data_IF_708320944051
#
_entry.id   IF_708320944051
#
_cell.length_a   1.000
_cell.length_b   1.000
_cell.length_c   1.000
_cell.angle_alpha   90.00
_cell.angle_beta   90.00
_cell.angle_gamma   90.00
#
_symmetry.space_group_name_H-M   'P 1'
#
loop_
_entity.id
_entity.type
_entity.pdbx_description
1 polymer ?
#
# COMPACT_ATOMS: atom_id res chain seq x y z
N UNK A 1 0.89 5.85 -39.44
CA UNK A 1 0.55 5.82 -37.77
C UNK A 1 2.13 5.53 -36.60
N UNK A 2 1.96 6.59 -35.72
CA UNK A 2 2.94 6.81 -35.06
C UNK A 2 3.93 5.86 -34.57
N UNK A 3 4.98 5.76 -34.79
CA UNK A 3 6.53 5.79 -34.12
C UNK A 3 7.10 6.88 -33.60
N UNK A 4 7.33 6.69 -32.06
CA UNK A 4 7.98 7.53 -31.73
C UNK A 4 9.30 8.15 -31.90
N UNK A 5 9.73 8.23 -32.55
CA UNK A 5 11.36 8.60 -32.80
C UNK A 5 11.61 9.44 -32.04
N UNK A 6 13.11 9.13 -31.57
CA UNK A 6 13.93 9.43 -30.37
C UNK A 6 14.46 11.20 -31.93
N UNK A 7 14.14 12.04 -30.55
CA UNK A 7 14.27 13.90 -31.46
C UNK A 7 14.68 14.15 -30.04
N UNK A 8 16.32 14.39 -30.50
CA UNK A 8 16.71 15.84 -29.24
C UNK A 8 16.40 16.94 -28.93
N UNK A 9 16.38 16.68 -28.13
CA UNK A 9 15.53 17.88 -26.76
C UNK A 9 16.61 18.84 -26.73
N UNK A 10 16.47 20.42 -27.25
CA UNK A 10 17.76 21.04 -27.80
C UNK A 10 17.75 22.05 -26.40
N UNK A 11 18.81 22.52 -25.76
CA UNK A 11 19.25 23.10 -24.62
C UNK A 11 18.32 23.96 -23.88
N UNK A 12 17.38 24.30 -23.88
CA UNK A 12 16.46 24.92 -23.09
C UNK A 12 15.25 23.85 -22.49
N UNK A 13 14.72 22.53 -22.93
CA UNK A 13 13.79 21.58 -22.56
C UNK A 13 14.14 20.44 -21.14
N UNK A 14 15.76 21.16 -21.09
CA UNK A 14 16.03 19.92 -20.22
C UNK A 14 15.67 20.47 -18.64
N UNK A 15 16.17 21.58 -18.04
CA UNK A 15 15.78 22.30 -16.87
C UNK A 15 14.51 22.20 -16.33
N UNK A 16 13.34 21.64 -17.27
CA UNK A 16 11.80 21.83 -16.77
C UNK A 16 11.29 20.54 -16.70
N UNK A 17 12.21 19.44 -17.14
CA UNK A 17 12.07 18.04 -17.38
C UNK A 17 12.83 17.92 -15.68
N UNK A 18 14.18 18.63 -15.58
CA UNK A 18 15.15 18.10 -14.23
C UNK A 18 14.24 18.53 -13.14
N UNK A 19 13.58 19.73 -13.16
CA UNK A 19 12.95 20.36 -11.97
C UNK A 19 11.20 19.56 -11.92
N UNK A 20 10.95 19.00 -12.74
CA UNK A 20 9.35 18.26 -12.59
C UNK A 20 9.83 17.13 -12.46
N UNK A 21 11.16 16.21 -12.68
CA UNK A 21 11.43 15.01 -11.68
C UNK A 21 11.83 15.19 -10.70
N UNK A 22 12.42 16.38 -10.09
CA UNK A 22 12.83 16.72 -8.74
C UNK A 22 11.43 16.70 -7.83
N UNK A 23 10.56 17.65 -8.56
CA UNK A 23 9.52 17.82 -7.69
C UNK A 23 8.80 16.22 -7.66
N UNK A 24 8.28 15.24 -8.74
CA UNK A 24 8.13 13.94 -8.34
C UNK A 24 8.86 13.24 -7.27
N UNK A 25 10.28 13.32 -7.25
CA UNK A 25 11.03 12.72 -6.53
C UNK A 25 10.59 13.29 -4.59
N UNK A 26 10.54 14.74 -5.13
CA UNK A 26 9.88 15.29 -3.40
C UNK A 26 8.81 14.58 -3.04
N UNK A 27 7.63 14.48 -3.95
CA UNK A 27 6.49 14.15 -3.50
C UNK A 27 6.60 12.38 -2.86
N UNK A 28 7.03 11.51 -4.01
CA UNK A 28 7.80 10.59 -3.38
C UNK A 28 8.57 10.53 -2.44
N UNK A 29 9.22 11.06 -1.74
CA UNK A 29 10.42 11.04 -0.25
C UNK A 29 9.09 11.81 0.58
N UNK A 30 7.96 11.93 0.64
CA UNK A 30 7.18 12.81 1.37
C UNK A 30 6.19 11.30 1.97
N UNK A 31 6.10 10.45 0.84
CA UNK A 31 5.04 8.76 1.17
C UNK A 31 6.13 8.53 2.39
N UNK A 32 5.42 8.74 3.68
CA UNK A 32 5.63 8.32 5.10
C UNK A 32 5.62 6.94 4.74
N UNK A 33 4.00 6.58 4.55
CA UNK A 33 3.33 4.99 5.31
C UNK A 33 3.57 4.04 3.45
N UNK A 34 4.03 3.01 4.04
CA UNK A 34 3.40 1.83 3.45
C UNK A 34 2.73 0.50 3.70
N UNK A 35 2.04 0.11 3.23
CA UNK A 35 0.64 -0.64 3.22
C UNK A 35 1.23 -1.85 2.03
N UNK A 36 1.65 -3.16 2.85
CA UNK A 36 1.66 -4.53 2.31
C UNK A 36 0.56 -5.32 2.45
N UNK A 37 -0.33 -5.80 1.22
CA UNK A 37 -1.65 -6.60 1.21
C UNK A 37 -0.82 -7.75 0.24
N UNK A 38 -2.18 -8.53 0.40
CA UNK A 38 -1.90 -9.75 -0.15
C UNK A 38 -2.30 -10.15 -1.54
N UNK A 39 -3.26 -8.83 -2.29
CA UNK A 39 -4.05 -9.24 -3.39
C UNK A 39 -4.47 -7.64 -4.35
N UNK A 40 -4.86 -7.67 -5.48
CA UNK A 40 -5.14 -6.75 -5.92
C UNK A 40 -6.58 -6.48 -5.43
N UNK A 41 -7.22 -6.87 -5.32
CA UNK A 41 -8.52 -6.46 -4.65
C UNK A 41 -8.55 -5.67 -3.59
N UNK A 42 -7.78 -6.21 -2.41
CA UNK A 42 -7.76 -5.76 -1.45
C UNK A 42 -6.61 -4.45 -1.01
N UNK A 43 -5.90 -4.13 -2.33
CA UNK A 43 -5.07 -2.55 -2.93
C UNK A 43 -6.11 -1.88 -3.11
N UNK A 44 -6.95 -2.28 -4.10
CA UNK A 44 -8.35 -1.39 -4.67
C UNK A 44 -9.52 -0.70 -3.39
N UNK A 45 -9.41 -2.04 -2.82
CA UNK A 45 -10.66 -1.48 -1.21
C UNK A 45 -9.64 -0.86 -0.73
N UNK A 46 -9.15 -0.54 -0.19
CA UNK A 46 -7.65 -0.30 1.16
C UNK A 46 -7.93 1.01 -0.01
N UNK A 47 -7.22 1.05 -1.31
CA UNK A 47 -6.98 2.25 -1.90
C UNK A 47 -8.63 3.44 -1.90
N UNK A 48 -9.62 2.73 -1.58
CA UNK A 48 -10.88 3.47 -1.84
C UNK A 48 -11.35 4.17 -0.75
N UNK A 49 -10.81 3.73 0.34
CA UNK A 49 -10.96 3.90 1.82
C UNK A 49 -9.78 4.67 2.68
N UNK A 50 -8.88 4.81 2.61
CA UNK A 50 -7.66 5.79 2.73
C UNK A 50 -7.64 7.03 2.19
N UNK A 51 -7.73 8.29 3.42
CA UNK A 51 -7.59 9.65 2.78
C UNK A 51 -6.60 10.37 2.63
N UNK A 52 -4.99 9.61 3.57
CA UNK A 52 -3.54 10.22 3.43
C UNK A 52 -2.88 9.25 2.28
N UNK A 53 -1.58 10.08 1.66
CA UNK A 53 -1.20 9.42 0.83
C UNK A 53 -0.47 7.91 1.88
N UNK A 54 -0.62 6.88 0.81
CA UNK A 54 -0.23 5.53 1.51
C UNK A 54 0.38 4.96 0.69
N UNK A 55 1.82 3.89 -0.04
CA UNK A 55 1.90 3.28 -0.71
C UNK A 55 1.72 1.77 -0.37
N UNK A 56 0.56 1.29 -1.44
CA UNK A 56 -0.13 -0.35 -1.18
C UNK A 56 1.15 -1.00 -1.87
N UNK A 57 1.45 -1.88 -1.68
CA UNK A 57 1.94 -3.19 -2.90
C UNK A 57 1.64 -4.64 -2.61
N UNK A 58 1.65 -5.40 -3.53
CA UNK A 58 0.67 -6.34 -3.40
C UNK A 58 2.06 -7.61 -3.38
N UNK A 59 1.72 -8.70 -2.82
CA UNK A 59 2.74 -9.71 -2.60
C UNK A 59 2.21 -10.91 -4.34
N UNK A 60 0.65 -10.64 -4.33
CA UNK A 60 -0.09 -11.67 -5.01
C UNK A 60 -0.17 -12.93 -4.55
N UNK A 61 0.16 -13.10 -3.44
CA UNK A 61 -0.39 -14.66 -2.80
C UNK A 61 0.69 -14.63 -2.13
N UNK A 62 2.09 -15.05 -2.27
CA UNK A 62 3.44 -15.36 -2.31
C UNK A 62 4.49 -14.43 -2.69
N UNK A 63 5.55 -14.22 -1.67
CA UNK A 63 6.40 -12.96 -1.78
C UNK A 63 7.83 -13.85 -2.50
N UNK A 64 8.75 -13.78 -3.39
CA UNK A 64 10.10 -14.45 -3.21
C UNK A 64 11.05 -13.59 -2.51
N UNK A 65 11.63 -13.81 -1.73
CA UNK A 65 13.18 -14.00 -1.03
C UNK A 65 14.04 -12.25 -1.50
N UNK A 66 14.13 -12.13 -2.89
CA UNK A 66 14.48 -11.27 -3.72
C UNK A 66 13.68 -9.81 -3.85
N UNK A 67 12.71 -10.25 -3.64
CA UNK A 67 11.37 -8.69 -3.85
C UNK A 67 10.96 -8.41 -2.11
N UNK A 68 11.38 -9.38 -1.24
CA UNK A 68 11.50 -8.45 0.17
C UNK A 68 12.37 -8.30 0.07
N UNK A 69 13.71 -8.35 -0.22
CA UNK A 69 15.34 -7.81 -0.14
C UNK A 69 15.40 -5.85 -1.07
N UNK A 70 14.56 -6.11 -2.10
CA UNK A 70 14.06 -5.12 -2.38
C UNK A 70 13.04 -3.89 -1.93
N UNK A 71 12.28 -4.61 -1.22
CA UNK A 71 11.42 -4.31 -0.56
C UNK A 71 12.19 -3.59 0.72
N UNK A 72 13.03 -4.43 1.70
CA UNK A 72 13.82 -3.68 2.65
C UNK A 72 14.02 -2.79 2.28
N UNK A 73 14.85 -2.59 1.27
CA UNK A 73 15.94 -1.45 0.56
C UNK A 73 14.99 -0.05 0.30
N UNK A 74 13.59 -0.67 -0.17
CA UNK A 74 13.06 0.34 -0.71
C UNK A 74 11.86 0.97 0.57
N UNK A 75 11.56 0.27 1.62
CA UNK A 75 10.93 0.43 2.61
C UNK A 75 11.74 1.02 4.27
N UNK A 76 12.73 1.23 3.94
CA UNK A 76 13.92 1.66 5.35
C UNK A 76 13.71 2.82 6.06
N UNK A 77 12.76 3.92 5.66
CA UNK A 77 12.41 5.13 6.06
C UNK A 77 11.23 5.35 6.34
N UNK A 78 10.55 4.45 5.91
CA UNK A 78 8.69 4.22 5.93
C UNK A 78 8.07 3.59 6.78
N UNK A 79 7.14 4.37 7.52
CA UNK A 79 6.05 3.34 8.17
C UNK A 79 5.32 2.05 7.44
N UNK A 80 6.26 0.77 7.83
CA UNK A 80 6.00 -0.26 7.58
C UNK A 80 4.96 -1.13 7.95
N UNK A 81 3.60 -1.27 7.71
CA UNK A 81 2.35 -1.79 7.72
C UNK A 81 1.55 -3.21 7.15
N UNK A 82 1.28 -4.14 7.28
CA UNK A 82 0.82 -5.47 7.04
C UNK A 82 -0.72 -5.78 6.93
N UNK A 83 -1.42 -5.85 6.24
CA UNK A 83 -2.87 -6.42 6.41
C UNK A 83 -2.90 -7.55 5.25
N UNK A 84 -3.02 -8.22 5.88
CA UNK A 84 -3.31 -9.85 5.11
C UNK A 84 -4.61 -10.70 5.43
N UNK A 85 -5.13 -11.06 4.90
CA UNK A 85 -6.06 -12.30 4.95
C UNK A 85 -5.47 -12.99 6.60
N UNK A 86 -7.20 -13.30 6.78
CA UNK A 86 -6.99 -14.00 8.33
C UNK A 86 -7.17 -15.55 8.25
N UNK A 87 -6.42 -16.51 7.04
CA UNK A 87 -6.90 -17.89 6.91
C UNK A 87 -5.21 -18.31 6.54
N UNK A 88 -5.44 -19.62 6.61
CA UNK A 88 -3.67 -20.03 6.10
C UNK A 88 -2.89 -19.61 5.55
N UNK A 89 -3.21 -19.14 4.24
CA UNK A 89 -2.07 -18.63 3.25
C UNK A 89 -1.47 -17.40 3.94
N UNK A 90 -2.55 -16.61 4.48
CA UNK A 90 -2.31 -15.40 4.92
C UNK A 90 -1.49 -15.05 6.04
N UNK A 91 -1.77 -16.08 6.88
CA UNK A 91 -1.01 -16.63 8.10
C UNK A 91 0.53 -16.86 7.79
N UNK A 92 0.35 -17.95 6.75
CA UNK A 92 2.08 -18.03 6.60
C UNK A 92 2.92 -16.65 5.80
N UNK A 93 2.20 -15.85 5.45
CA UNK A 93 2.57 -14.78 4.71
C UNK A 93 3.30 -13.76 5.74
N UNK A 94 2.16 -13.43 6.46
CA UNK A 94 2.10 -12.83 8.19
C UNK A 94 3.47 -13.32 9.01
N UNK A 95 3.71 -14.72 8.97
CA UNK A 95 5.03 -15.17 9.57
C UNK A 95 6.10 -14.27 8.91
N UNK A 96 6.20 -14.87 7.41
CA UNK A 96 7.07 -14.31 7.09
C UNK A 96 7.55 -13.08 6.62
N UNK A 97 6.42 -12.07 7.02
CA UNK A 97 7.14 -10.67 6.56
C UNK A 97 7.00 -10.21 8.06
N UNK A 98 6.93 -10.68 9.51
CA UNK A 98 6.90 -10.33 10.42
C UNK A 98 8.61 -10.90 10.82
N UNK A 99 9.16 -11.94 10.27
CA UNK A 99 10.57 -12.14 10.50
C UNK A 99 11.25 -10.48 9.24
N UNK A 100 10.74 -10.63 8.65
CA UNK A 100 11.73 -9.60 7.41
C UNK A 100 11.65 -8.03 7.75
N UNK A 101 10.43 -7.73 8.60
CA UNK A 101 10.04 -6.91 8.72
C UNK A 101 9.50 -6.20 10.19
N UNK A 102 10.24 -6.37 11.08
CA UNK A 102 10.12 -6.26 12.41
C UNK A 102 9.63 -5.64 13.30
N UNK A 103 9.76 -3.96 12.70
CA UNK A 103 8.95 -2.96 12.90
C UNK A 103 8.03 -3.26 12.13
N UNK A 104 7.46 -3.48 11.06
CA UNK A 104 6.21 -3.62 10.69
C UNK A 104 4.85 -3.54 11.80
N UNK A 105 4.00 -2.59 11.52
CA UNK A 105 2.79 -2.44 12.29
C UNK A 105 1.87 -3.59 11.50
N UNK A 106 1.47 -4.19 12.12
CA UNK A 106 0.53 -6.02 11.82
C UNK A 106 -0.91 -5.12 12.29
N UNK A 107 -1.20 -5.44 11.25
CA UNK A 107 -3.17 -5.20 11.35
C UNK A 107 -3.86 -5.87 10.90
N UNK A 108 -5.27 -6.03 11.84
CA UNK A 108 -6.01 -7.32 11.72
C UNK A 108 -7.14 -7.05 11.03
N UNK A 109 -7.96 -7.46 10.34
CA UNK A 109 -9.12 -8.02 10.45
C UNK A 109 -10.09 -8.73 11.38
N UNK A 110 -11.54 -8.65 11.30
CA UNK A 110 -11.87 -10.07 12.24
C UNK A 110 -11.95 -10.98 11.43
N UNK A 111 -11.97 -11.84 12.05
CA UNK A 111 -11.29 -13.48 11.75
C UNK A 111 -12.69 -14.09 10.99
N UNK A 112 -13.88 -13.47 11.31
CA UNK A 112 -15.36 -13.91 10.93
C UNK A 112 -15.10 -13.84 9.29
N UNK A 113 -14.53 -12.63 8.92
CA UNK A 113 -14.55 -11.81 7.50
C UNK A 113 -13.54 -12.58 6.67
N UNK A 114 -12.72 -13.48 7.13
CA UNK A 114 -11.20 -14.25 6.54
C UNK A 114 -10.39 -13.51 5.85
N UNK A 115 -10.92 -13.02 4.45
CA UNK A 115 -10.24 -12.32 3.56
C UNK A 115 -10.71 -10.53 3.76
N UNK A 116 -9.48 -9.74 3.14
CA UNK A 116 -9.77 -8.05 3.19
C UNK A 116 -10.84 -7.91 1.96
N UNK A 117 -10.51 -8.19 1.11
CA UNK A 117 -11.73 -8.23 -0.02
C UNK A 117 -13.03 -8.27 0.13
N UNK A 118 -13.61 -9.37 1.31
CA UNK A 118 -14.72 -9.52 1.64
C UNK A 118 -15.38 -8.83 2.99
N UNK A 119 -14.49 -8.37 3.72
CA UNK A 119 -14.58 -7.40 5.21
C UNK A 119 -15.63 -6.07 4.61
N UNK A 120 -16.10 -6.15 5.91
CA UNK A 120 -17.26 -4.66 5.17
C UNK A 120 -16.26 -3.63 5.79
N UNK A 121 -16.89 -2.25 4.65
CA UNK A 121 -16.07 -1.04 4.83
C UNK A 121 -15.65 -0.68 5.96
N UNK A 122 -16.56 -0.59 6.49
CA UNK A 122 -16.72 0.11 8.02
C UNK A 122 -15.44 -0.75 8.89
N UNK A 123 -15.46 -1.58 8.82
CA UNK A 123 -14.73 -2.61 9.67
C UNK A 123 -12.95 -2.02 9.35
N UNK A 124 -12.58 -2.48 7.95
CA UNK A 124 -11.84 -1.86 7.26
C UNK A 124 -11.03 -0.70 7.71
N UNK A 125 -12.35 0.50 7.51
CA UNK A 125 -11.80 2.00 7.79
C UNK A 125 -11.51 2.12 9.23
N UNK A 126 -12.31 1.26 10.49
CA UNK A 126 -11.91 1.35 11.57
C UNK A 126 -10.29 0.93 12.01
N UNK A 127 -10.08 -0.67 11.36
CA UNK A 127 -9.28 -1.05 12.12
C UNK A 127 -7.73 -0.57 10.99
N UNK A 128 -8.20 0.26 10.14
CA UNK A 128 -7.20 1.15 9.05
C UNK A 128 -6.71 2.84 9.93
N UNK A 129 -7.56 3.13 10.88
CA UNK A 129 -7.99 4.60 11.63
C UNK A 129 -7.31 3.79 12.56
N UNK A 130 -7.63 2.85 13.57
CA UNK A 130 -6.57 2.41 14.33
C UNK A 130 -5.50 2.46 14.86
N UNK A 131 -4.73 1.92 13.50
CA UNK A 131 -3.30 1.90 13.06
C UNK A 131 -2.62 3.26 12.51
N UNK A 132 -3.41 4.13 13.07
CA UNK A 132 -2.87 5.49 13.02
C UNK A 132 -2.83 5.90 11.12
N UNK A 133 -3.85 5.50 10.01
CA UNK A 133 -4.13 5.25 8.84
C UNK A 133 -5.21 5.88 8.93
N UNK A 134 -4.89 7.40 8.31
CA UNK A 134 -6.23 8.28 8.39
C UNK A 134 -7.11 7.84 6.78
N UNK A 135 -8.90 7.64 7.34
CA UNK A 135 -10.01 6.94 6.24
C UNK A 135 -10.81 8.34 5.69
N UNK A 136 -11.54 8.02 4.66
CA UNK A 136 -12.56 8.96 4.51
C UNK A 136 -13.64 8.69 5.82
N UNK A 137 -14.21 9.69 6.41
CA UNK A 137 -14.87 9.59 7.38
C UNK A 137 -15.95 8.97 7.25
N UNK A 138 -16.83 8.95 5.60
CA UNK A 138 -18.00 8.40 5.46
C UNK A 138 -18.11 6.74 5.49
N UNK A 139 -17.16 6.54 5.62
CA UNK A 139 -16.66 4.90 5.62
C UNK A 139 -16.38 4.27 6.98
N UNK A 140 -16.70 5.23 8.00
CA UNK A 140 -17.20 4.85 9.32
C UNK A 140 -17.99 4.48 9.93
N UNK A 141 -18.96 4.73 9.42
CA UNK A 141 -20.61 4.61 9.46
C UNK A 141 -21.21 3.00 9.31
N UNK A 142 -21.36 2.52 10.15
CA UNK A 142 -22.13 1.39 9.80
C UNK A 142 -23.27 1.40 9.62
N UNK A 143 -23.76 0.96 8.31
CA UNK A 143 -24.70 1.18 7.79
C UNK A 143 -26.03 0.26 8.71
N UNK A 144 -26.89 1.14 9.37
CA UNK A 144 -27.69 0.17 10.26
C UNK A 144 -28.92 0.04 9.48
N UNK A 145 -28.77 -1.48 9.04
CA UNK A 145 -29.77 -2.40 8.48
C UNK A 145 -31.09 -2.47 9.62
N UNK A 146 -32.11 -1.59 9.90
CA UNK A 146 -33.33 -1.58 10.13
C UNK A 146 -33.78 -2.78 10.03
#
# INVERSE_FOLDING_TARGET
>A
MAGYTKRTITEYGDVRILLYSQVIKMIEDKIEKVLIVEGKSDKRKVKSIVKEPVEIFCTNGTISMTKLDEWIDLFFEKDVYILVDSDEAGEKLRKLLKREFPHAEHIYIDKMYREVATAPVHHLATVLLGANIDVHAQYLKKEDYF
#
